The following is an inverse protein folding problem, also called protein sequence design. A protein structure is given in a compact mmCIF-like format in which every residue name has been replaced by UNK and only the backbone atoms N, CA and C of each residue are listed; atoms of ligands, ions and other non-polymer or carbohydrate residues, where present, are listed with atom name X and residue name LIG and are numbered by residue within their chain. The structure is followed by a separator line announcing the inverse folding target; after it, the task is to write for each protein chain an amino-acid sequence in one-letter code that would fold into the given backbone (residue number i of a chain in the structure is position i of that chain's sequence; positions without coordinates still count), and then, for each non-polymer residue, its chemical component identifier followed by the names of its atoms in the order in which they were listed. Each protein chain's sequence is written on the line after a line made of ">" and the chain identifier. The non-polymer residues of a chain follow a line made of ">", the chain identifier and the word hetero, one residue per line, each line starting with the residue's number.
data_IF_861348612165
#
_entry.id   IF_861348612165
#
_cell.length_a   1.000
_cell.length_b   1.000
_cell.length_c   1.000
_cell.angle_alpha   90.00
_cell.angle_beta   90.00
_cell.angle_gamma   90.00
#
_symmetry.space_group_name_H-M   'P 1'
#
loop_
_entity.id
_entity.type
_entity.pdbx_description
1 polymer ?
#
# COMPACT_ATOMS: atom_id res chain seq x y z
N UNK A 1 -14.65 -21.21 3.81
CA UNK A 1 -15.18 -21.08 2.08
C UNK A 1 -14.05 -21.00 1.53
N UNK A 2 -14.54 -21.25 0.16
CA UNK A 2 -13.05 -20.78 -0.87
C UNK A 2 -13.83 -18.98 -1.27
N UNK A 3 -12.97 -18.54 -0.92
CA UNK A 3 -13.44 -16.99 -1.24
C UNK A 3 -12.19 -16.55 -2.47
N UNK A 4 -12.89 -16.05 -3.08
CA UNK A 4 -11.50 -15.54 -4.43
C UNK A 4 -11.65 -13.79 -3.77
N UNK A 5 -10.37 -13.22 -4.33
CA UNK A 5 -10.04 -11.88 -3.74
C UNK A 5 -9.45 -11.08 -4.61
N UNK A 6 -9.20 -10.11 -4.39
CA UNK A 6 -8.85 -9.09 -5.89
C UNK A 6 -8.10 -8.03 -4.64
N UNK A 7 -6.77 -7.64 -5.14
CA UNK A 7 -5.90 -6.66 -4.27
C UNK A 7 -4.96 -5.49 -5.31
N UNK A 8 -6.11 -4.36 -5.08
CA UNK A 8 -5.85 -3.40 -6.21
C UNK A 8 -4.22 -2.65 -5.75
N UNK A 9 -3.19 -2.51 -6.37
CA UNK A 9 -2.39 -1.92 -6.79
C UNK A 9 -1.52 -0.81 -7.74
N UNK A 10 -0.58 0.08 -6.59
CA UNK A 10 -0.47 0.61 -8.07
C UNK A 10 0.43 -0.04 -9.52
N UNK A 11 0.49 0.40 -10.44
CA UNK A 11 1.35 -0.35 -11.52
C UNK A 11 2.70 -0.61 -10.85
N UNK A 12 2.88 -1.72 -11.22
CA UNK A 12 4.50 -2.02 -11.16
C UNK A 12 5.40 -2.76 -9.46
N UNK A 13 3.60 -2.98 -8.69
CA UNK A 13 3.72 -3.26 -7.10
C UNK A 13 2.94 -4.98 -7.53
N UNK A 14 2.58 -5.33 -8.60
CA UNK A 14 2.03 -6.80 -8.62
C UNK A 14 3.06 -7.94 -8.21
N UNK A 15 4.40 -7.69 -8.46
CA UNK A 15 5.30 -8.56 -8.60
C UNK A 15 5.30 -8.94 -6.70
N UNK A 16 5.51 -8.08 -6.10
CA UNK A 16 6.44 -7.99 -4.88
C UNK A 16 4.78 -8.74 -4.12
N UNK A 17 3.38 -8.06 -4.45
CA UNK A 17 1.91 -8.60 -3.81
C UNK A 17 1.54 -10.04 -4.25
N UNK A 18 2.32 -10.27 -5.33
CA UNK A 18 1.86 -11.86 -5.24
C UNK A 18 2.60 -12.70 -4.88
N UNK A 19 4.31 -12.10 -4.50
CA UNK A 19 5.62 -12.98 -3.51
C UNK A 19 4.80 -13.17 -2.50
N UNK A 20 4.13 -11.52 -1.31
CA UNK A 20 3.63 -11.13 -0.02
C UNK A 20 2.46 -12.60 -0.20
N UNK A 21 1.46 -12.65 -0.81
CA UNK A 21 0.47 -13.48 -1.15
C UNK A 21 0.80 -14.93 -0.58
N UNK A 22 1.57 -15.63 -1.29
CA UNK A 22 2.10 -16.43 -1.92
C UNK A 22 2.66 -17.31 -0.50
N UNK A 23 3.57 -16.27 -0.09
CA UNK A 23 4.39 -16.61 1.56
C UNK A 23 3.01 -16.45 2.59
N UNK A 24 1.93 -16.47 2.43
CA UNK A 24 0.71 -16.02 2.99
C UNK A 24 0.43 -17.30 3.10
N UNK A 25 0.52 -18.17 2.35
CA UNK A 25 0.09 -19.64 1.87
C UNK A 25 -1.55 -19.18 1.11
N UNK A 26 -1.94 -18.15 0.11
CA UNK A 26 -3.27 -18.09 -0.66
C UNK A 26 -2.67 -18.78 -1.94
N UNK A 27 -4.01 -19.31 -2.35
CA UNK A 27 -3.97 -20.16 -3.42
C UNK A 27 -4.26 -18.98 -4.47
N UNK A 28 -3.96 -19.84 -5.57
CA UNK A 28 -4.54 -19.09 -7.37
C UNK A 28 -3.80 -17.78 -7.50
N UNK A 29 -2.57 -17.57 -6.77
CA UNK A 29 -2.41 -16.23 -6.78
C UNK A 29 -1.64 -15.57 -8.25
N UNK A 30 -2.54 -14.91 -8.78
CA UNK A 30 -1.94 -14.02 -10.57
C UNK A 30 -1.85 -12.54 -10.12
N UNK A 31 -1.20 -12.12 -10.68
CA UNK A 31 -0.66 -10.55 -11.13
C UNK A 31 -1.81 -10.43 -12.48
N UNK A 32 -2.21 -9.71 -12.20
CA UNK A 32 -2.91 -8.65 -13.77
C UNK A 32 -2.57 -6.99 -13.77
N UNK A 33 -2.72 -6.60 -14.71
CA UNK A 33 -2.24 -5.33 -14.76
C UNK A 33 -3.15 -3.99 -13.58
N UNK A 34 -2.63 -3.66 -12.76
CA UNK A 34 -3.34 -3.20 -10.97
C UNK A 34 -3.92 -3.92 -10.54
N UNK A 35 -3.75 -5.20 -10.30
CA UNK A 35 -4.25 -5.60 -9.05
C UNK A 35 -3.61 -6.95 -9.08
N UNK A 36 -3.76 -7.95 -8.37
CA UNK A 36 -3.46 -9.51 -8.03
C UNK A 36 -4.77 -9.80 -7.00
N UNK A 37 -4.66 -11.08 -8.05
CA UNK A 37 -6.15 -12.35 -7.90
C UNK A 37 -5.86 -13.39 -6.74
N UNK A 38 -6.17 -13.76 -6.25
CA UNK A 38 -5.82 -14.90 -5.19
C UNK A 38 -7.33 -15.18 -4.61
N UNK A 39 -7.02 -16.64 -4.37
CA UNK A 39 -8.24 -17.47 -3.33
C UNK A 39 -7.72 -17.99 -2.28
N UNK A 40 -8.39 -17.91 -1.12
CA UNK A 40 -8.35 -18.19 0.36
C UNK A 40 -9.91 -18.58 0.65
N UNK A 41 -9.32 -19.26 2.18
CA UNK A 41 -10.38 -19.21 3.11
C UNK A 41 -10.01 -17.91 3.95
N UNK A 42 -11.30 -17.69 5.28
CA UNK A 42 -11.43 -16.32 6.31
C UNK A 42 -10.09 -15.83 7.01
N UNK A 43 -9.04 -17.11 7.31
CA UNK A 43 -7.77 -16.94 7.67
C UNK A 43 -7.04 -16.48 7.24
N UNK A 44 -7.12 -16.28 5.39
CA UNK A 44 -6.28 -15.80 4.47
C UNK A 44 -6.98 -14.41 4.15
N UNK A 45 -7.99 -14.30 4.68
CA UNK A 45 -8.53 -13.00 4.96
C UNK A 45 -8.24 -12.23 5.87
N UNK A 46 -8.15 -12.57 6.67
CA UNK A 46 -7.62 -11.76 8.06
C UNK A 46 -5.65 -11.56 7.68
N UNK A 47 -5.38 -12.51 7.37
CA UNK A 47 -3.90 -12.87 7.30
C UNK A 47 -3.28 -11.72 5.94
N UNK A 48 -4.28 -11.70 5.20
CA UNK A 48 -3.91 -10.61 3.84
C UNK A 48 -4.04 -8.96 4.43
N UNK A 49 -4.68 -8.48 5.67
CA UNK A 49 -5.76 -7.87 5.84
C UNK A 49 -4.28 -7.50 6.93
N UNK A 50 -3.46 -7.85 8.27
CA UNK A 50 -2.84 -7.98 8.97
C UNK A 50 -1.48 -7.65 8.58
N UNK A 51 -1.02 -8.66 7.05
CA UNK A 51 0.45 -9.37 7.18
C UNK A 51 1.04 -8.51 5.77
N UNK A 52 -0.13 -7.91 5.04
CA UNK A 52 0.27 -7.34 3.57
C UNK A 52 1.23 -5.92 3.71
N UNK A 53 2.07 -5.85 3.22
CA UNK A 53 2.73 -4.25 3.48
C UNK A 53 2.81 -3.38 2.31
N UNK A 54 2.17 -4.26 0.95
CA UNK A 54 2.51 -3.44 -0.66
C UNK A 54 0.94 -3.24 -1.03
N UNK A 55 -0.20 -3.82 -0.38
CA UNK A 55 -1.26 -3.60 -0.72
C UNK A 55 -2.46 -2.24 -0.10
N UNK A 56 -2.73 -1.86 -0.99
CA UNK A 56 -3.58 -0.81 -0.83
C UNK A 56 -5.24 -1.13 0.24
N UNK A 57 -5.60 -2.64 -0.13
CA UNK A 57 -6.68 -2.72 0.13
C UNK A 57 -7.04 -4.14 -0.19
N UNK A 58 -7.40 -5.48 0.56
CA UNK A 58 -8.29 -6.72 0.37
C UNK A 58 -9.61 -6.64 0.11
N UNK A 59 -10.11 -6.77 -0.95
CA UNK A 59 -11.41 -6.70 -1.65
C UNK A 59 -11.68 -8.43 -2.20
N UNK A 60 -13.30 -8.65 -1.48
CA UNK A 60 -13.67 -10.21 -1.62
C UNK A 60 -14.02 -9.74 -3.78
N UNK A 61 -14.11 -10.65 -4.13
CA UNK A 61 -14.37 -10.45 -5.38
C UNK A 61 -15.56 -11.43 -5.36
N UNK A 62 -16.97 -10.77 -5.69
CA UNK A 62 -18.00 -11.73 -5.96
C UNK A 62 -18.07 -11.89 -7.44
N UNK A 63 -17.86 -11.25 -8.72
CA UNK A 63 -18.01 -11.72 -9.75
C UNK A 63 -17.28 -10.68 -11.00
N UNK A 64 -17.20 -10.88 -11.97
CA UNK A 64 -17.25 -10.30 -13.04
C UNK A 64 -17.75 -10.57 -14.69
N UNK A 65 -18.47 -9.46 -15.12
CA UNK A 65 -19.12 -9.40 -16.77
C UNK A 65 -18.63 -8.43 -17.33
N UNK A 66 -19.02 -8.53 -18.67
CA UNK A 66 -19.16 -7.66 -19.05
C UNK A 66 -20.37 -6.73 -19.36
N UNK A 67 -20.14 -5.41 -19.42
CA UNK A 67 -21.39 -4.78 -19.85
C UNK A 67 -21.70 -3.32 -20.71
N UNK A 68 -22.29 -3.10 -21.49
CA UNK A 68 -21.95 -1.85 -22.65
C UNK A 68 -23.20 -0.68 -22.16
N UNK A 69 -24.04 -1.18 -21.44
CA UNK A 69 -25.38 -0.55 -21.28
C UNK A 69 -25.73 -0.84 -19.58
N UNK A 70 -26.75 0.45 -19.39
CA UNK A 70 -27.16 0.51 -17.83
C UNK A 70 -27.68 -0.98 -17.52
N UNK A 71 -28.59 -1.70 -18.52
CA UNK A 71 -29.34 -2.86 -18.20
C UNK A 71 -28.50 -4.03 -17.99
N UNK A 72 -27.33 -4.15 -18.97
CA UNK A 72 -26.38 -5.14 -18.57
C UNK A 72 -26.04 -4.65 -17.62
N UNK A 73 -25.33 -3.44 -16.76
CA UNK A 73 -24.68 -3.40 -15.78
C UNK A 73 -25.84 -4.09 -14.59
N UNK A 74 -27.12 -3.67 -14.52
CA UNK A 74 -27.79 -3.58 -13.69
C UNK A 74 -28.28 -5.40 -13.78
N UNK A 75 -28.34 -6.10 -14.41
CA UNK A 75 -28.77 -7.37 -14.74
C UNK A 75 -27.95 -8.50 -14.24
N UNK A 76 -26.20 -7.81 -14.64
CA UNK A 76 -25.22 -9.05 -13.92
C UNK A 76 -24.94 -8.37 -12.73
N UNK A 77 -25.34 -7.49 -12.11
CA UNK A 77 -25.03 -7.13 -10.74
C UNK A 77 -26.09 -7.69 -10.16
N UNK A 78 -27.09 -7.99 -10.52
CA UNK A 78 -28.37 -8.79 -9.67
C UNK A 78 -28.25 -9.97 -9.76
N UNK A 79 -27.27 -10.60 -10.60
CA UNK A 79 -27.33 -12.18 -10.80
C UNK A 79 -26.50 -12.55 -9.74
N UNK A 80 -25.28 -11.20 -9.31
CA UNK A 80 -24.66 -11.52 -7.96
C UNK A 80 -25.15 -12.59 -6.58
N UNK A 81 -24.89 -13.60 -5.84
CA UNK A 81 -25.11 -13.85 -4.92
C UNK A 81 -25.10 -13.14 -3.80
N UNK A 82 -25.56 -11.30 -3.71
CA UNK A 82 -25.19 -10.78 -2.52
C UNK A 82 -25.47 -10.98 -1.25
N UNK A 83 -26.74 -11.85 -0.87
CA UNK A 83 -27.30 -12.67 0.05
C UNK A 83 -26.60 -13.45 1.13
N UNK A 84 -25.18 -13.79 0.39
CA UNK A 84 -24.52 -14.87 1.51
C UNK A 84 -23.19 -13.78 2.23
N UNK A 85 -23.16 -12.67 1.57
CA UNK A 85 -22.57 -11.56 2.45
C UNK A 85 -23.46 -10.27 3.24
N UNK A 86 -24.39 -10.01 2.09
CA UNK A 86 -24.96 -8.70 3.22
C UNK A 86 -26.06 -9.35 3.83
N UNK A 87 -26.50 -8.90 4.79
CA UNK A 87 -27.85 -8.95 5.85
C UNK A 87 -28.84 -8.31 5.50
N UNK A 88 -30.27 -8.13 6.30
CA UNK A 88 -30.52 -7.31 5.94
C UNK A 88 -30.72 -6.10 6.73
N UNK A 89 -29.97 -5.98 7.40
CA UNK A 89 -29.76 -4.67 8.44
C UNK A 89 -28.59 -3.77 7.80
N UNK A 90 -27.26 -4.80 7.04
CA UNK A 90 -26.06 -4.08 6.80
C UNK A 90 -26.49 -2.89 5.83
N UNK A 91 -25.25 -1.78 6.12
CA UNK A 91 -24.90 -1.28 5.09
C UNK A 91 -24.01 -1.47 3.96
N UNK A 92 -24.44 -0.92 2.61
CA UNK A 92 -23.60 -1.27 1.31
C UNK A 92 -24.02 -0.21 0.37
N UNK A 93 -22.85 0.96 0.89
CA UNK A 93 -22.50 2.12 0.13
C UNK A 93 -21.43 1.63 -1.47
N UNK A 94 -22.18 2.23 -2.32
CA UNK A 94 -21.38 1.44 -3.70
C UNK A 94 -20.04 3.16 -4.32
N UNK A 95 -18.79 2.59 -4.23
CA UNK A 95 -17.92 3.19 -4.48
C UNK A 95 -16.99 2.89 -5.52
N UNK A 96 -16.47 3.02 -6.69
CA UNK A 96 -15.63 3.11 -7.84
C UNK A 96 -14.91 3.72 -8.61
N UNK A 97 -14.88 3.13 -9.93
CA UNK A 97 -14.10 4.20 -11.35
C UNK A 97 -14.66 3.45 -12.43
N UNK A 98 -14.62 4.06 -13.41
CA UNK A 98 -15.03 3.56 -14.75
C UNK A 98 -13.95 4.10 -15.54
N UNK A 99 -13.04 3.30 -16.16
CA UNK A 99 -12.21 3.90 -17.12
C UNK A 99 -12.14 2.90 -19.10
N UNK A 100 -11.52 3.93 -19.98
CA UNK A 100 -11.83 3.59 -21.07
C UNK A 100 -12.93 1.91 -21.57
N UNK A 101 -14.17 2.87 -21.04
CA UNK A 101 -15.55 2.18 -20.71
C UNK A 101 -16.90 2.56 -21.28
N UNK A 102 -18.17 2.43 -22.36
CA UNK A 102 -19.19 2.89 -22.61
C UNK A 102 -20.08 3.48 -21.43
N UNK A 103 -19.84 2.95 -20.19
CA UNK A 103 -20.36 3.42 -19.14
C UNK A 103 -19.19 4.24 -18.16
N UNK A 104 -19.19 5.42 -18.85
CA UNK A 104 -18.37 6.50 -17.95
C UNK A 104 -18.89 7.48 -16.71
N UNK A 105 -20.24 7.06 -16.92
CA UNK A 105 -20.80 8.03 -15.57
C UNK A 105 -20.62 7.03 -14.13
N UNK A 106 -19.56 7.31 -13.45
CA UNK A 106 -19.20 6.55 -12.20
C UNK A 106 -20.48 6.75 -11.34
N UNK A 107 -21.34 7.99 -11.28
CA UNK A 107 -22.24 8.61 -10.58
C UNK A 107 -23.80 7.27 -10.84
N UNK A 108 -24.19 7.25 -12.10
CA UNK A 108 -25.32 6.67 -12.60
C UNK A 108 -24.68 5.25 -12.51
N UNK A 109 -23.48 4.32 -12.73
CA UNK A 109 -23.05 3.36 -12.33
C UNK A 109 -23.11 3.16 -10.96
N UNK A 110 -22.78 4.08 -9.93
CA UNK A 110 -23.03 3.33 -8.99
C UNK A 110 -24.55 4.08 -8.38
N UNK A 111 -25.44 4.20 -8.47
CA UNK A 111 -26.95 4.35 -8.55
C UNK A 111 -27.45 3.17 -9.02
N UNK A 112 -27.49 2.41 -10.56
CA UNK A 112 -27.58 1.19 -11.03
C UNK A 112 -27.33 -0.09 -10.36
N UNK A 113 -25.70 0.08 -9.77
CA UNK A 113 -25.51 -1.34 -8.97
C UNK A 113 -26.02 -0.67 -7.47
N UNK A 114 -26.01 -0.23 -7.02
CA UNK A 114 -27.13 0.42 -6.10
C UNK A 114 -28.50 -0.77 -5.77
N UNK A 115 -29.10 0.12 -6.93
CA UNK A 115 -30.48 -0.74 -6.98
C UNK A 115 -30.74 -2.12 -7.35
N UNK A 116 -29.52 -2.29 -8.38
CA UNK A 116 -29.44 -4.14 -8.43
C UNK A 116 -29.33 -4.80 -7.20
N UNK A 117 -28.29 -4.24 -6.54
CA UNK A 117 -28.32 -4.95 -5.26
C UNK A 117 -29.46 -5.03 -4.03
N UNK A 118 -29.90 -3.84 -4.18
CA UNK A 118 -31.51 -3.59 -3.22
C UNK A 118 -32.63 -4.68 -3.93
N UNK A 119 -32.88 -4.64 -5.06
CA UNK A 119 -33.65 -5.47 -5.51
C UNK A 119 -33.40 -6.83 -5.54
N UNK A 120 -32.15 -7.25 -5.54
CA UNK A 120 -31.23 -8.49 -5.26
C UNK A 120 -32.04 -9.14 -3.83
N UNK A 121 -31.42 -8.37 -2.45
CA UNK A 121 -31.73 -8.50 -1.45
C UNK A 121 -33.23 -8.20 -1.04
N UNK A 122 -34.27 -7.63 -1.77
CA UNK A 122 -35.77 -7.79 -1.17
C UNK A 122 -35.98 -8.93 -1.58
N UNK A 123 -35.80 -9.13 -2.75
CA UNK A 123 -36.34 -10.88 -3.24
C UNK A 123 -36.08 -12.30 -2.40
N UNK A 124 -35.01 -11.70 -1.51
CA UNK A 124 -34.70 -13.07 -0.61
C UNK A 124 -34.84 -12.71 0.88
N UNK A 125 -34.97 -11.42 1.58
CA UNK A 125 -35.10 -11.05 2.88
C UNK A 125 -37.07 -10.76 2.72
N UNK A 126 -37.53 -10.39 2.53
CA UNK A 126 -38.96 -10.44 1.90
C UNK A 126 -39.21 -8.61 2.41
N UNK A 127 -38.59 -7.85 2.45
CA UNK A 127 -38.44 -5.80 2.84
C UNK A 127 -38.50 -5.40 1.89
N UNK A 128 -38.79 -4.14 1.75
CA UNK A 128 -38.77 -3.11 0.91
C UNK A 128 -38.11 -1.60 1.13
N UNK A 129 -37.59 -1.94 2.60
CA UNK A 129 -36.53 -0.91 2.80
C UNK A 129 -35.62 -1.53 3.75
N UNK A 130 -34.44 -0.97 3.58
CA UNK A 130 -32.94 -1.21 4.34
C UNK A 130 -32.74 -0.32 5.51
N UNK A 131 -32.74 -0.54 6.39
CA UNK A 131 -32.08 0.39 7.43
C UNK A 131 -30.89 0.87 7.17
N UNK A 132 -29.86 0.09 6.90
CA UNK A 132 -28.27 0.43 6.61
C UNK A 132 -27.75 0.90 7.89
N UNK A 133 -28.55 0.05 9.42
CA UNK A 133 -27.98 0.30 10.97
C UNK A 133 -26.68 -0.58 11.07
N UNK A 134 -26.60 -1.64 10.54
CA UNK A 134 -25.41 -2.74 10.61
C UNK A 134 -24.23 -2.28 10.42
N UNK A 135 -23.30 -3.69 9.96
CA UNK A 135 -22.43 -3.44 9.96
C UNK A 135 -21.71 -3.13 8.19
N UNK A 136 -20.93 -2.23 8.07
CA UNK A 136 -20.80 -1.68 6.08
C UNK A 136 -19.84 -2.49 5.71
N UNK A 137 -21.01 -3.23 4.48
CA UNK A 137 -20.11 -3.75 3.49
C UNK A 137 -20.14 -3.22 2.34
N UNK A 138 -18.80 -2.37 2.55
CA UNK A 138 -18.61 -1.26 1.00
C UNK A 138 -18.63 -1.58 0.07
N UNK A 139 -19.57 -2.30 -0.94
CA UNK A 139 -19.45 -2.34 -2.65
C UNK A 139 -17.96 -1.41 -3.03
N UNK A 140 -17.17 -2.21 -3.70
CA UNK A 140 -16.45 -1.39 -5.22
C UNK A 140 -16.50 -2.17 -6.01
N UNK A 141 -16.80 -0.96 -7.06
CA UNK A 141 -16.70 -1.54 -8.64
C UNK A 141 -15.77 -0.99 -9.44
N UNK A 142 -15.24 -1.85 -10.38
CA UNK A 142 -14.75 -1.11 -11.19
C UNK A 142 -14.67 -1.50 -12.60
N UNK A 143 -14.48 -0.68 -13.83
CA UNK A 143 -14.99 -0.88 -15.33
C UNK A 143 -14.14 -0.50 -15.87
N UNK A 144 -13.49 -1.30 -16.67
CA UNK A 144 -12.40 -1.12 -17.34
C UNK A 144 -12.30 -1.80 -18.82
N UNK A 145 -12.26 -0.90 -19.76
CA UNK A 145 -12.74 -1.60 -20.97
C UNK A 145 -14.26 -3.04 -20.92
N UNK A 146 -15.10 -2.28 -20.95
CA UNK A 146 -16.37 -2.77 -20.36
C UNK A 146 -16.50 -3.60 -19.90
N UNK A 147 -14.95 -4.38 -19.20
CA UNK A 147 -15.22 -5.54 -18.33
C UNK A 147 -15.60 -4.85 -16.63
N UNK A 148 -16.71 -5.21 -16.29
CA UNK A 148 -17.06 -5.03 -14.94
C UNK A 148 -16.86 -6.18 -14.11
N UNK A 149 -15.67 -5.69 -12.62
CA UNK A 149 -15.79 -6.28 -11.74
C UNK A 149 -16.77 -6.03 -10.27
N UNK A 150 -17.14 -6.56 -9.48
CA UNK A 150 -17.86 -6.47 -8.25
C UNK A 150 -17.38 -7.07 -7.32
N UNK A 151 -16.55 -5.92 -6.12
CA UNK A 151 -16.00 -6.58 -4.52
C UNK A 151 -16.77 -5.63 -3.40
N UNK A 152 -16.18 -6.41 -2.44
CA UNK A 152 -16.80 -6.27 -0.77
C UNK A 152 -15.59 -5.55 -0.30
N UNK A 153 -15.26 -4.35 0.33
CA UNK A 153 -13.78 -3.98 0.48
C UNK A 153 -13.67 -4.57 2.32
N UNK A 154 -12.96 -5.28 2.29
CA UNK A 154 -12.90 -6.01 3.65
C UNK A 154 -11.60 -5.36 5.03
N UNK A 155 -11.15 -4.45 4.23
CA UNK A 155 -10.06 -3.50 4.83
C UNK A 155 -10.70 -2.22 5.92
N UNK A 156 -11.71 -1.47 4.85
CA UNK A 156 -12.33 -0.22 5.08
C UNK A 156 -11.49 0.54 5.02
N UNK A 157 -10.48 1.26 6.14
CA UNK A 157 -9.45 1.91 5.57
C UNK A 157 -8.18 1.60 5.15
N UNK A 158 -7.99 2.19 3.55
CA UNK A 158 -6.65 2.04 3.52
C UNK A 158 -5.44 1.12 4.49
N UNK A 159 -4.98 0.36 4.11
CA UNK A 159 -3.66 -0.61 4.23
C UNK A 159 -2.48 0.56 4.69
N UNK A 160 -2.13 1.26 3.54
CA UNK A 160 -1.26 2.58 3.88
C UNK A 160 -1.41 3.05 4.90
N UNK A 161 -2.40 3.50 5.79
CA UNK A 161 -2.45 3.60 6.84
C UNK A 161 -2.39 2.77 8.20
N UNK A 162 -1.32 3.03 8.55
CA UNK A 162 -0.40 1.20 10.21
C UNK A 162 -1.31 2.34 10.82
N UNK A 163 -1.18 3.66 11.39
CA UNK A 163 -1.64 4.17 12.55
C UNK A 163 -0.56 4.30 13.35
N UNK A 164 0.85 4.32 13.06
CA UNK A 164 2.10 4.70 13.59
C UNK A 164 1.70 6.61 13.36
N UNK A 165 1.57 6.77 12.13
CA UNK A 165 1.75 8.67 11.47
C UNK A 165 0.88 9.31 12.07
N UNK A 166 0.49 10.18 12.86
CA UNK A 166 -0.68 10.61 13.78
C UNK A 166 -0.23 12.08 13.27
N UNK A 167 0.48 12.94 12.65
CA UNK A 167 0.99 13.56 12.14
C UNK A 167 2.01 13.36 11.14
N UNK A 168 1.75 14.28 9.96
CA UNK A 168 2.62 14.20 8.54
C UNK A 168 3.14 15.75 8.09
N UNK A 169 4.05 15.59 7.54
CA UNK A 169 4.63 16.90 6.60
C UNK A 169 3.70 16.55 5.43
N UNK A 170 3.57 18.00 4.27
CA UNK A 170 3.24 17.79 3.25
C UNK A 170 3.57 17.41 2.42
N UNK A 171 2.66 15.96 1.57
CA UNK A 171 2.94 15.52 1.13
C UNK A 171 3.57 14.28 1.21
N UNK A 172 3.63 13.09 2.42
CA UNK A 172 4.95 12.44 2.78
C UNK A 172 4.44 11.28 1.73
N UNK A 173 5.35 10.16 1.19
CA UNK A 173 4.98 9.24 0.73
C UNK A 173 4.23 7.75 1.38
N UNK A 174 3.59 7.19 0.75
CA UNK A 174 2.36 6.41 1.21
C UNK A 174 3.45 5.18 1.85
N UNK A 175 3.16 4.58 3.08
CA UNK A 175 3.88 3.42 3.81
C UNK A 175 3.88 1.90 2.68
N UNK A 176 2.94 1.96 1.92
CA UNK A 176 3.30 1.04 1.28
C UNK A 176 3.93 1.35 -0.19
N UNK A 177 4.05 2.27 -0.73
CA UNK A 177 5.10 2.36 -1.48
C UNK A 177 6.62 2.55 -0.99
N UNK A 178 6.79 3.08 0.40
CA UNK A 178 8.22 3.23 1.08
C UNK A 178 8.28 1.96 1.29
N UNK A 179 7.15 0.63 2.21
CA UNK A 179 7.88 -0.78 1.71
C UNK A 179 8.25 -1.36 0.77
N UNK A 180 7.96 -0.79 -0.46
CA UNK A 180 8.03 -1.28 -1.88
C UNK A 180 9.43 -0.79 -2.16
N UNK A 181 9.83 0.11 -1.85
CA UNK A 181 10.96 0.70 -2.30
C UNK A 181 12.11 0.03 -1.44
N UNK A 182 11.99 -0.45 0.42
CA UNK A 182 12.96 -1.64 1.09
C UNK A 182 13.06 -2.71 -0.05
N UNK A 183 11.66 -3.31 -0.96
CA UNK A 183 11.54 -4.62 -1.45
C UNK A 183 12.40 -4.62 -2.32
N UNK A 184 11.89 -3.62 -3.47
CA UNK A 184 13.33 -2.99 -4.64
C UNK A 184 14.49 -2.88 -4.18
N UNK A 185 14.81 -2.38 -3.46
CA UNK A 185 16.23 -2.02 -3.01
C UNK A 185 17.21 -3.63 -2.62
N UNK A 186 16.44 -4.37 -1.94
CA UNK A 186 16.95 -5.96 -1.53
C UNK A 186 17.07 -5.27 -0.02
N UNK A 187 16.59 -4.71 0.33
CA UNK A 187 16.78 -4.77 1.79
C UNK A 187 16.85 -5.71 2.74
N UNK A 188 18.00 -5.98 3.48
CA UNK A 188 17.89 -7.63 4.14
C UNK A 188 18.47 -6.73 6.13
N UNK A 189 17.66 -7.55 6.45
CA UNK A 189 17.70 -7.33 7.86
C UNK A 189 18.51 -7.43 8.93
N UNK A 190 19.75 -7.45 8.11
CA UNK A 190 21.07 -7.59 8.30
C UNK A 190 21.92 -6.36 7.90
N UNK A 191 21.44 -5.63 7.06
CA UNK A 191 21.72 -4.25 6.77
C UNK A 191 21.39 -3.11 7.06
N UNK A 192 22.28 -1.76 7.44
CA UNK A 192 22.18 -0.78 7.68
C UNK A 192 21.16 0.17 6.66
N UNK A 193 20.28 0.66 7.83
CA UNK A 193 19.49 1.90 6.38
C UNK A 193 19.63 3.33 6.29
N UNK A 194 19.68 3.65 5.42
CA UNK A 194 20.15 5.19 5.44
C UNK A 194 18.88 6.14 4.51
N UNK A 195 18.35 6.82 5.22
CA UNK A 195 17.90 8.17 4.23
C UNK A 195 18.15 9.36 4.87
N UNK A 196 18.73 10.03 3.92
CA UNK A 196 19.51 11.83 4.44
C UNK A 196 18.27 12.86 4.09
N UNK A 197 17.46 12.39 3.90
CA UNK A 197 16.33 13.84 3.54
C UNK A 197 14.88 12.96 4.08
N UNK A 198 14.64 12.15 5.68
CA UNK A 198 14.08 11.49 5.66
C UNK A 198 12.36 11.77 5.91
N UNK A 199 12.28 13.56 6.08
CA UNK A 199 10.94 13.89 6.44
C UNK A 199 10.26 12.77 7.70
N UNK A 200 9.40 12.55 7.63
CA UNK A 200 8.90 11.67 8.21
C UNK A 200 8.86 10.20 9.08
N UNK A 201 9.76 10.27 8.40
CA UNK A 201 10.93 8.54 8.61
C UNK A 201 10.35 8.00 8.13
N UNK A 202 9.30 7.56 6.83
CA UNK A 202 8.02 6.40 6.47
C UNK A 202 9.06 5.20 6.32
N UNK A 203 10.27 5.86 5.04
CA UNK A 203 10.99 4.89 4.32
C UNK A 203 11.86 3.99 5.91
N UNK A 204 12.44 4.49 7.05
CA UNK A 204 13.08 4.30 7.92
C UNK A 204 12.34 3.35 8.51
N UNK A 205 10.84 3.62 9.14
CA UNK A 205 9.74 3.13 9.82
C UNK A 205 9.68 1.20 9.33
N UNK A 206 9.07 1.88 8.15
CA UNK A 206 8.69 0.45 7.05
C UNK A 206 9.98 -0.33 6.66
N UNK A 207 11.47 0.14 6.96
CA UNK A 207 12.39 -0.93 7.08
C UNK A 207 12.78 -1.60 7.91
N UNK A 208 12.44 -0.64 9.21
CA UNK A 208 12.52 -1.29 10.64
C UNK A 208 11.69 -2.38 10.64
N UNK A 209 10.20 -2.29 10.38
CA UNK A 209 8.91 -3.09 10.83
C UNK A 209 9.65 -4.43 10.04
N UNK A 210 9.69 -4.25 8.45
CA UNK A 210 10.17 -5.43 7.71
C UNK A 210 11.96 -5.92 8.12
N UNK A 211 12.28 -5.39 8.89
CA UNK A 211 13.13 -6.43 9.19
C UNK A 211 13.34 -6.89 10.69
N UNK A 212 12.05 -6.78 11.87
CA UNK A 212 11.40 -7.28 12.91
C UNK A 212 10.59 -8.60 12.44
N UNK A 213 9.65 -8.14 10.87
CA UNK A 213 8.87 -8.82 10.31
C UNK A 213 7.39 -8.29 11.07
N UNK A 214 7.48 -7.23 11.72
CA UNK A 214 6.22 -6.55 12.49
C UNK A 214 5.19 -6.87 11.47
N UNK A 215 4.27 -6.94 11.64
CA UNK A 215 3.15 -7.36 10.68
C UNK A 215 2.16 -5.50 10.62
N UNK A 216 1.96 -5.17 9.63
CA UNK A 216 1.41 -3.61 9.33
C UNK A 216 -0.19 -3.29 9.82
N UNK A 217 -0.35 -4.30 9.93
CA UNK A 217 -2.26 -4.12 10.56
C UNK A 217 -2.49 -4.99 11.39
N UNK A 218 -1.26 -5.39 12.58
CA UNK A 218 -1.22 -5.83 13.48
C UNK A 218 -1.67 -5.55 14.71
N UNK A 219 -2.28 -3.97 14.88
CA UNK A 219 -2.51 -3.17 15.71
C UNK A 219 -3.77 -2.32 14.97
N UNK A 220 -4.25 -2.47 14.40
CA UNK A 220 -5.77 -1.89 13.37
C UNK A 220 -6.79 -2.64 13.53
N UNK A 221 -7.77 -2.16 13.61
CA UNK A 221 -8.98 -2.85 12.76
C UNK A 221 -9.49 -2.81 11.25
N UNK A 222 -10.21 -4.22 10.48
CA UNK A 222 -10.46 -4.05 9.77
C UNK A 222 -12.56 -3.89 9.07
N UNK A 223 -12.89 -2.99 8.32
CA UNK A 223 -14.39 -3.28 8.03
C UNK A 223 -14.76 -4.79 8.13
N UNK A 224 -14.31 -5.54 7.80
CA UNK A 224 -14.67 -7.24 7.34
C UNK A 224 -14.59 -7.95 9.42
N UNK A 225 -14.00 -7.12 10.15
CA UNK A 225 -13.96 -7.43 11.79
C UNK A 225 -15.49 -7.82 12.15
N UNK A 226 -16.40 -7.09 11.82
CA UNK A 226 -17.69 -6.61 12.24
C UNK A 226 -19.20 -7.68 11.15
N UNK A 227 -18.03 -8.06 10.25
CA UNK A 227 -19.42 -9.18 9.21
C UNK A 227 -19.49 -10.28 10.17
N UNK A 228 -21.18 -10.69 9.78
CA UNK A 228 -21.56 -11.54 10.60
C UNK A 228 -21.13 -12.65 9.72
N UNK A 229 -20.86 -12.67 8.62
CA UNK A 229 -20.22 -14.17 8.05
C UNK A 229 -18.77 -14.32 8.40
N UNK A 230 -17.61 -13.56 8.73
CA UNK A 230 -16.66 -13.48 9.13
C UNK A 230 -16.38 -14.37 10.75
N UNK A 231 -15.76 -15.34 10.84
CA UNK A 231 -15.46 -15.64 12.36
C UNK A 231 -14.65 -14.36 13.04
N UNK A 232 -15.16 -13.91 14.21
CA UNK A 232 -13.78 -12.98 15.31
C UNK A 232 -13.05 -13.79 15.54
N UNK A 233 -12.75 -15.08 15.93
CA UNK A 233 -11.35 -16.11 16.31
C UNK A 233 -10.49 -15.70 15.29
N UNK A 234 -10.91 -16.06 14.24
CA UNK A 234 -9.72 -15.78 13.04
C UNK A 234 -8.56 -14.47 12.83
N UNK A 235 -9.96 -13.00 13.47
CA UNK A 235 -8.77 -11.91 13.34
C UNK A 235 -7.65 -12.08 14.37
N UNK A 236 -8.45 -12.80 16.15
CA UNK A 236 -7.24 -13.08 16.64
C UNK A 236 -6.39 -13.86 16.52
N UNK A 237 -6.47 -15.40 16.14
CA UNK A 237 -5.82 -16.35 15.48
C UNK A 237 -4.48 -15.84 14.81
N UNK A 238 -5.14 -15.37 13.64
CA UNK A 238 -4.27 -14.35 12.76
C UNK A 238 -2.78 -12.86 13.18
N UNK A 239 -3.49 -12.32 14.05
CA UNK A 239 -2.83 -11.78 15.08
C UNK A 239 -2.02 -11.93 15.73
N UNK A 240 -2.03 -13.06 16.09
CA UNK A 240 -1.09 -13.81 17.43
C UNK A 240 -0.29 -14.34 16.68
N UNK A 241 -0.41 -15.21 14.76
CA UNK A 241 0.30 -15.62 14.59
C UNK A 241 1.44 -14.97 14.09
N UNK A 242 0.73 -13.72 13.95
CA UNK A 242 1.63 -12.44 13.33
C UNK A 242 2.55 -11.96 14.25
N UNK A 243 2.27 -11.67 15.09
CA UNK A 243 3.39 -11.96 16.94
C UNK A 243 4.06 -12.57 16.59
N UNK A 244 4.33 -14.39 16.87
CA UNK A 244 4.79 -15.40 16.72
C UNK A 244 5.95 -15.39 15.70
N UNK A 245 5.73 -14.41 14.85
CA UNK A 245 6.51 -14.65 13.45
C UNK A 245 7.33 -13.66 13.46
N UNK A 246 7.14 -12.62 14.52
CA UNK A 246 8.57 -11.69 14.60
C UNK A 246 9.17 -12.13 15.10
N UNK A 247 10.76 -10.87 14.74
CA UNK A 247 11.89 -11.78 15.30
C UNK A 247 12.90 -10.36 15.51
N UNK A 248 13.75 -10.78 16.58
CA UNK A 248 14.11 -9.95 16.85
C UNK A 248 15.76 -9.40 15.37
N UNK A 249 15.99 -8.37 15.29
CA UNK A 249 16.86 -7.80 14.25
C UNK A 249 17.93 -7.10 14.71
N UNK A 250 18.65 -7.56 15.58
CA UNK A 250 20.14 -7.19 16.18
C UNK A 250 21.53 -6.69 14.91
N UNK A 251 21.27 -6.74 13.89
CA UNK A 251 22.44 -6.20 13.17
C UNK A 251 21.34 -5.49 11.98
N UNK A 252 20.49 -4.97 12.36
CA UNK A 252 19.61 -3.83 11.58
C UNK A 252 19.60 -2.50 12.39
N UNK A 253 19.64 -1.46 11.42
CA UNK A 253 19.69 -0.21 12.22
C UNK A 253 19.44 1.05 10.76
N UNK A 254 18.46 1.47 10.95
CA UNK A 254 18.00 2.75 10.19
C UNK A 254 18.77 3.94 10.51
N UNK A 255 19.48 4.60 10.15
CA UNK A 255 19.54 5.83 9.99
C UNK A 255 19.21 7.30 9.07
N UNK A 256 18.88 8.08 10.15
CA UNK A 256 17.83 9.30 9.34
C UNK A 256 18.31 10.16 9.66
N UNK A 257 18.19 11.30 8.74
CA UNK A 257 18.43 13.01 8.77
C UNK A 257 17.81 13.26 8.07
N UNK A 258 17.21 14.67 8.64
CA UNK A 258 16.62 15.91 7.48
C UNK A 258 17.37 17.25 8.07
N UNK A 259 17.59 18.26 7.12
CA UNK A 259 17.83 19.73 7.63
C UNK A 259 16.82 20.07 8.21
N UNK A 260 15.18 19.83 8.55
CA UNK A 260 14.43 20.47 9.31
C UNK A 260 14.69 19.80 10.56
N UNK A 261 14.89 20.08 11.90
CA UNK A 261 14.81 19.67 13.26
C UNK A 261 13.55 19.28 13.77
N UNK A 262 12.36 19.75 13.14
CA UNK A 262 11.16 19.56 12.89
C UNK A 262 10.90 17.87 12.59
N UNK A 263 11.17 18.15 11.30
CA UNK A 263 10.87 16.42 10.41
C UNK A 263 11.60 15.65 11.16
N UNK A 264 12.70 15.45 11.29
CA UNK A 264 13.77 14.77 12.61
C UNK A 264 13.03 14.45 14.06
N UNK A 265 12.77 15.62 14.75
CA UNK A 265 12.05 14.95 15.61
C UNK A 265 10.70 14.47 15.06
N UNK A 266 9.86 14.32 14.40
CA UNK A 266 8.63 13.85 13.62
C UNK A 266 8.84 12.28 13.62
N UNK A 267 10.06 12.13 12.76
CA UNK A 267 10.54 10.92 12.60
C UNK A 267 10.81 10.24 13.94
N UNK A 268 11.34 10.69 14.83
CA UNK A 268 11.43 10.09 16.24
C UNK A 268 10.36 9.70 16.68
N UNK A 269 9.23 10.74 16.86
CA UNK A 269 7.92 10.31 17.58
C UNK A 269 7.25 9.26 16.47
N UNK A 270 6.86 9.05 15.17
CA UNK A 270 6.43 7.74 14.54
C UNK A 270 7.46 6.51 14.36
N UNK A 271 8.80 6.58 14.78
CA UNK A 271 9.62 5.41 14.81
C UNK A 271 8.78 4.84 16.50
N UNK A 272 8.77 5.83 17.49
CA UNK A 272 7.95 5.33 18.62
C UNK A 272 6.53 5.05 18.64
N UNK A 273 5.72 5.58 18.09
CA UNK A 273 4.71 4.68 17.66
C UNK A 273 4.05 3.83 16.82
N UNK A 274 5.37 3.42 16.32
CA UNK A 274 5.62 1.97 15.53
C UNK A 274 6.37 0.85 16.01
N UNK A 275 6.39 1.55 17.37
CA UNK A 275 7.64 0.32 18.27
C UNK A 275 8.77 -0.13 17.18
N UNK A 276 9.51 0.71 16.75
CA UNK A 276 10.83 0.24 16.14
C UNK A 276 11.93 1.67 16.82
N UNK A 277 11.46 2.52 17.46
CA UNK A 277 12.79 3.43 18.09
C UNK A 277 14.00 2.77 18.49
N UNK A 278 14.13 1.83 19.21
CA UNK A 278 15.43 1.54 19.05
C UNK A 278 16.27 0.86 17.89
N UNK A 279 15.19 0.88 16.50
CA UNK A 279 15.76 1.09 15.57
C UNK A 279 16.41 1.97 14.61
N UNK A 280 15.79 2.60 15.22
CA UNK A 280 15.30 3.82 14.20
C UNK A 280 16.01 5.28 14.77
N UNK A 281 17.52 5.83 14.41
CA UNK A 281 17.93 6.79 15.11
C UNK A 281 18.13 7.97 13.69
N UNK A 282 17.64 9.47 14.27
CA UNK A 282 17.50 10.17 13.87
C UNK A 282 18.02 11.57 14.15
N UNK A 283 18.67 12.38 12.92
CA UNK A 283 19.35 13.30 13.48
C UNK A 283 19.10 14.73 12.48
N UNK A 284 18.99 15.88 12.75
CA UNK A 284 18.82 17.16 12.26
C UNK A 284 20.70 17.68 11.12
N UNK A 285 20.47 17.17 10.09
CA UNK A 285 21.44 17.19 9.26
C UNK A 285 21.34 17.51 7.63
N UNK A 286 22.41 18.50 7.40
CA UNK A 286 22.15 19.07 6.16
C UNK A 286 22.91 17.58 4.72
N UNK A 287 21.92 17.40 3.86
CA UNK A 287 22.78 16.12 2.79
C UNK A 287 24.22 16.14 3.10
N UNK A 288 24.71 17.33 2.55
CA UNK A 288 26.55 17.51 2.52
C UNK A 288 27.25 17.11 3.69
N UNK A 289 26.50 17.12 4.73
CA UNK A 289 27.42 16.25 5.83
C UNK A 289 26.78 15.18 6.52
N UNK A 290 26.20 14.40 5.23
CA UNK A 290 26.08 12.75 5.54
C UNK A 290 27.50 12.34 5.37
N UNK A 291 27.55 11.15 6.53
CA UNK A 291 28.56 10.39 6.45
C UNK A 291 28.30 8.93 6.96
N UNK A 292 28.51 8.03 5.95
CA UNK A 292 27.99 6.87 6.53
C UNK A 292 28.60 6.31 7.86
N UNK A 293 27.71 5.36 9.05
CA UNK A 293 28.07 5.47 10.05
C UNK A 293 28.70 3.54 9.75
N UNK A 294 28.89 3.05 8.88
CA UNK A 294 28.56 1.40 8.61
C UNK A 294 29.62 1.13 6.99
N UNK A 295 30.07 0.38 7.25
CA UNK A 295 30.88 -0.05 6.10
C UNK A 295 30.69 -0.69 5.27
N UNK A 296 28.73 -1.40 5.46
CA UNK A 296 28.13 -1.85 4.41
C UNK A 296 26.89 -1.07 4.58
N UNK A 297 25.85 -0.69 3.67
CA UNK A 297 24.50 -0.17 3.90
C UNK A 297 23.46 -0.06 2.56
N UNK A 298 22.46 -0.03 2.83
CA UNK A 298 21.07 0.49 1.50
C UNK A 298 20.43 1.88 2.09
N UNK A 299 21.29 2.37 1.18
CA UNK A 299 20.87 4.00 0.79
C UNK A 299 19.44 4.05 0.32
N UNK A 300 17.93 4.40 1.00
CA UNK A 300 16.92 4.77 -0.16
C UNK A 300 16.51 6.06 0.21
N UNK A 301 16.05 6.65 -0.76
CA UNK A 301 15.44 8.24 -0.31
C UNK A 301 14.35 8.88 -1.24
N UNK A 302 13.49 9.48 -1.03
CA UNK A 302 12.32 10.36 -1.88
C UNK A 302 13.17 12.07 -1.68
N UNK A 303 13.72 12.54 -2.25
CA UNK A 303 13.93 13.92 -2.19
C UNK A 303 12.89 14.74 -2.57
N UNK A 304 13.35 15.52 -1.80
CA UNK A 304 11.75 17.06 -1.83
C UNK A 304 12.14 16.93 -3.98
N UNK A 305 10.93 16.94 -4.35
CA UNK A 305 10.18 17.51 -5.71
C UNK A 305 8.91 18.32 -6.15
N UNK A 306 9.02 19.06 -7.20
CA UNK A 306 7.89 19.89 -7.81
C UNK A 306 7.55 21.01 -7.13
N UNK A 307 6.74 21.50 -7.63
CA UNK A 307 6.51 23.12 -7.32
C UNK A 307 6.21 23.68 -5.99
N UNK A 308 5.65 22.61 -5.37
CA UNK A 308 4.67 22.85 -3.45
C UNK A 308 6.23 22.73 -2.65
N UNK A 309 7.47 22.36 -3.35
CA UNK A 309 8.60 21.96 -2.39
C UNK A 309 9.63 22.50 -2.93
N UNK A 310 10.25 22.43 -3.85
CA UNK A 310 11.51 22.92 -4.73
C UNK A 310 11.38 23.36 -5.81
N UNK A 311 11.63 24.47 -6.82
CA UNK A 311 11.72 24.89 -8.17
C UNK A 311 12.85 23.89 -8.82
N UNK A 312 12.53 24.19 -10.16
CA UNK A 312 13.80 23.10 -10.69
C UNK A 312 15.16 23.44 -10.95
N UNK A 313 15.31 24.11 -10.28
CA UNK A 313 16.49 24.37 -10.52
C UNK A 313 17.40 24.22 -9.18
N UNK A 314 16.96 24.64 -8.03
CA UNK A 314 17.18 23.99 -6.17
C UNK A 314 17.12 21.98 -7.04
N UNK A 315 16.08 21.85 -7.51
CA UNK A 315 15.87 20.22 -7.23
C UNK A 315 16.87 19.77 -7.94
N UNK A 316 17.30 20.47 -9.67
CA UNK A 316 18.73 19.93 -10.07
C UNK A 316 20.27 19.86 -9.23
N UNK A 317 19.80 21.21 -7.95
CA UNK A 317 21.48 21.51 -7.67
C UNK A 317 21.28 20.08 -6.46
N UNK A 318 19.88 20.10 -5.84
CA UNK A 318 20.19 18.85 -4.97
C UNK A 318 20.25 17.46 -5.65
N UNK A 319 20.36 17.14 -6.81
CA UNK A 319 20.54 15.83 -7.54
C UNK A 319 22.24 15.91 -7.58
N UNK A 320 22.52 17.07 -7.91
CA UNK A 320 23.98 17.03 -8.09
C UNK A 320 24.81 16.70 -6.78
N UNK A 321 24.32 17.55 -5.52
CA UNK A 321 25.11 17.12 -4.28
C UNK A 321 25.09 15.59 -3.80
N UNK A 322 23.57 15.05 -4.49
CA UNK A 322 23.70 13.63 -4.06
C UNK A 322 24.32 13.06 -4.87
N UNK A 323 24.63 13.18 -5.72
CA UNK A 323 25.51 12.51 -7.10
C UNK A 323 27.11 12.90 -6.37
N UNK A 324 28.05 14.33 -5.57
CA UNK A 324 28.65 13.95 -4.64
C UNK A 324 28.83 13.42 -3.67
N UNK A 325 27.92 13.26 -3.00
CA UNK A 325 27.54 12.76 -0.99
C UNK A 325 27.40 11.36 -1.50
N UNK A 326 26.64 10.65 -2.60
CA UNK A 326 26.77 9.09 -2.63
C UNK A 326 27.32 8.54 -3.67
N UNK A 327 28.82 8.48 -2.86
CA UNK A 327 30.20 8.21 -3.55
C UNK A 327 29.81 6.59 -4.02
N UNK A 328 30.59 5.94 -5.16
CA UNK A 328 30.58 4.32 -5.19
C UNK A 328 31.30 3.97 -4.13
N UNK A 329 30.52 2.92 -3.14
CA UNK A 329 31.65 2.43 -2.04
C UNK A 329 31.12 0.41 -2.57
N UNK A 330 32.36 -0.02 -2.14
CA UNK A 330 31.75 -1.61 -2.17
C UNK A 330 30.68 -1.55 -0.83
N UNK A 331 29.98 -2.69 -1.21
CA UNK A 331 29.19 -2.74 -0.11
C UNK A 331 27.95 -1.99 0.55
N UNK A 332 27.95 -1.07 -0.45
CA UNK A 332 26.89 0.04 -0.35
C UNK A 332 25.63 -0.13 -1.73
N UNK A 333 24.52 -0.01 -1.81
CA UNK A 333 23.64 0.14 -2.32
C UNK A 333 22.66 1.60 -2.25
N UNK A 334 21.89 1.88 -3.96
CA UNK A 334 21.82 3.40 -3.44
C UNK A 334 20.78 3.34 -4.45
N UNK A 335 19.13 3.73 -3.68
CA UNK A 335 17.56 3.61 -4.77
C UNK A 335 17.38 5.12 -4.01
N UNK A 336 16.87 6.14 -5.12
CA UNK A 336 16.26 7.20 -5.39
C UNK A 336 14.98 7.21 -6.03
N UNK A 337 14.04 7.90 -5.49
CA UNK A 337 12.44 7.77 -6.33
C UNK A 337 12.42 8.89 -6.44
N UNK A 338 12.06 9.78 -7.97
CA UNK A 338 12.17 10.32 -8.32
C UNK A 338 11.38 11.01 -9.29
N UNK A 339 10.38 11.60 -10.30
CA UNK A 339 9.71 12.13 -11.36
C UNK A 339 10.74 12.74 -11.96
N UNK A 340 11.99 13.27 -11.85
CA UNK A 340 13.00 13.76 -12.95
C UNK A 340 13.46 12.92 -13.77
N UNK A 341 12.90 12.95 -15.35
CA UNK A 341 13.45 12.24 -16.14
C UNK A 341 15.00 12.60 -16.40
N UNK A 342 15.35 13.69 -15.79
CA UNK A 342 17.11 14.46 -16.42
C UNK A 342 17.72 13.73 -15.11
N UNK A 343 17.41 13.25 -14.26
CA UNK A 343 18.26 12.95 -12.73
C UNK A 343 19.17 12.32 -12.56
N UNK A 344 19.88 11.22 -13.78
CA UNK A 344 21.31 10.69 -14.01
C UNK A 344 22.11 11.56 -14.77
N UNK A 345 21.56 12.40 -15.38
CA UNK A 345 22.44 13.65 -16.27
C UNK A 345 23.05 14.13 -14.42
N UNK A 346 21.85 15.07 -13.86
CA UNK A 346 22.02 15.51 -13.16
C UNK A 346 22.84 14.75 -11.69
N UNK A 347 22.84 13.74 -11.19
CA UNK A 347 23.37 12.80 -10.90
C UNK A 347 24.99 12.70 -11.01
N UNK A 348 25.12 12.61 -12.36
CA UNK A 348 26.44 12.61 -12.99
C UNK A 348 26.98 11.06 -12.89
N UNK A 349 25.40 10.09 -12.84
CA UNK A 349 25.94 8.35 -13.21
C UNK A 349 24.36 8.16 -13.74
N UNK A 350 24.35 7.17 -14.20
CA UNK A 350 23.58 5.96 -14.98
C UNK A 350 23.07 4.87 -13.40
N UNK A 351 22.04 4.86 -13.63
CA UNK A 351 21.42 3.39 -12.79
C UNK A 351 22.17 1.94 -13.27
N UNK A 352 22.30 1.47 -12.16
CA UNK A 352 22.48 0.23 -13.01
C UNK A 352 21.04 -0.38 -13.73
N UNK A 353 19.72 0.07 -12.70
CA UNK A 353 18.32 -0.76 -12.87
C UNK A 353 17.38 0.34 -12.69
N UNK A 354 16.61 1.02 -13.66
CA UNK A 354 15.34 1.82 -13.43
C UNK A 354 14.02 0.49 -12.89
N UNK A 355 13.30 1.74 -12.02
CA UNK A 355 11.53 0.76 -11.97
C UNK A 355 10.98 2.21 -12.60
N UNK A 356 9.69 2.20 -13.03
CA UNK A 356 8.31 3.00 -12.93
C UNK A 356 7.96 2.79 -12.38
N UNK A 357 7.43 3.83 -11.12
CA UNK A 357 6.37 3.65 -9.81
C UNK A 357 5.83 4.77 -9.82
N UNK A 358 4.85 5.10 -9.21
CA UNK A 358 4.05 6.21 -9.05
C UNK A 358 3.73 6.40 -7.58
N UNK A 359 3.94 7.76 -7.37
CA UNK A 359 3.65 8.19 -6.02
C UNK A 359 2.13 9.33 -5.62
N UNK A 360 1.28 8.67 -5.54
CA UNK A 360 0.27 9.30 -5.63
C UNK A 360 -0.06 9.03 -7.41
N UNK A 361 -0.82 10.60 -7.91
CA UNK A 361 -0.52 10.81 -8.88
C UNK A 361 0.77 10.84 -10.14
N UNK A 362 2.03 10.82 -9.32
CA UNK A 362 2.88 11.61 -9.78
C UNK A 362 3.44 10.14 -10.66
N UNK A 363 3.94 10.41 -11.97
CA UNK A 363 4.72 9.16 -12.29
C UNK A 363 6.20 9.56 -11.87
N UNK A 364 6.99 8.57 -11.10
CA UNK A 364 8.26 8.26 -10.52
C UNK A 364 8.91 7.16 -11.19
N UNK A 365 10.32 7.34 -11.31
CA UNK A 365 11.30 6.60 -11.35
C UNK A 365 12.08 5.95 -10.11
N UNK A 366 11.90 5.02 -9.69
CA UNK A 366 13.43 4.14 -8.22
C UNK A 366 14.44 3.99 -9.81
N UNK A 367 15.57 5.03 -9.13
CA UNK A 367 16.97 5.00 -9.90
C UNK A 367 17.35 3.99 -9.02
N UNK A 368 18.47 2.60 -9.11
CA UNK A 368 18.69 1.96 -8.54
C UNK A 368 20.24 1.56 -8.55
N UNK A 369 21.33 1.70 -7.47
CA UNK A 369 22.34 1.75 -8.32
C UNK A 369 22.88 0.37 -6.87
N UNK A 370 23.86 -0.46 -7.62
CA UNK A 370 24.16 -1.66 -6.75
C UNK A 370 25.77 -1.94 -6.70
N UNK A 371 26.32 -1.78 -5.93
CA UNK A 371 28.13 -1.50 -5.46
C UNK A 371 28.60 -0.13 -6.37
#
# INVERSE_FOLDING_TARGET
>A
MDINFAVPCLLGLEAPIAEELRNMEASDVRAENGRVLFSGDENILARANICSRFSERVLVLLGSFEAHSFEELFQGTRALPWEQWIGADDAFPVKGYSIDSDLFSVRDCQAIIKKAVVERLKQKYSIEWFEESGPVYQIQFSIMKNKVSLMLDTSGAGLHKRGYRQNANDAPIKETLAASLCWFSRLRPYHSLYDPMCGSGTILIEGAMMARNIAPGVNRNFAAERWSNIPRDVWYTERERARDLEREAHDFFAYGSDISCEAAALTAANAEAAGVDDLVGVRCCELKKFVPQTERGTLICNPPYGERMLDIEQANALYRDMGRVFERRHGWSYSIITPCDTFEQEFGRKADKRRKLYNGMIKCQLFMYFK
#
